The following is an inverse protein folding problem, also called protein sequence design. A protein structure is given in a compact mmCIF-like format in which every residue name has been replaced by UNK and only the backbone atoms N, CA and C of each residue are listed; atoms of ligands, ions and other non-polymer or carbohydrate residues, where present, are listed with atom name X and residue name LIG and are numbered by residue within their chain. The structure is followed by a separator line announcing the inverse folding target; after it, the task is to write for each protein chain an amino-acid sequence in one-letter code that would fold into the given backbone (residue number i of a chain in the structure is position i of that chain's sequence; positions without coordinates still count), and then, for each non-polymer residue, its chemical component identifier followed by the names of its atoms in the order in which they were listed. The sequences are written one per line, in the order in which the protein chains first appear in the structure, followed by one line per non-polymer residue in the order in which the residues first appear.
data_IF_949221072761
#
_entry.id   IF_949221072761
#
_cell.length_a   1.000
_cell.length_b   1.000
_cell.length_c   1.000
_cell.angle_alpha   90.00
_cell.angle_beta   90.00
_cell.angle_gamma   90.00
#
_symmetry.space_group_name_H-M   'P 1'
#
loop_
_entity.id
_entity.type
_entity.pdbx_description
1 polymer ?
2 non-polymer ?
3 water ?
#
# COMPACT_ATOMS: atom_id res chain seq x y z
N UNK A 33 -24.74 -24.58 12.61
CA UNK A 33 -24.39 -23.86 13.84
C UNK A 33 -25.64 -23.29 14.51
N UNK A 34 -26.67 -24.13 14.60
CA UNK A 34 -27.97 -23.68 15.10
C UNK A 34 -27.88 -23.24 16.56
N UNK A 35 -27.20 -24.02 17.40
CA UNK A 35 -27.24 -23.79 18.83
C UNK A 35 -26.39 -22.63 19.29
N UNK A 36 -25.43 -22.17 18.48
CA UNK A 36 -24.60 -21.07 18.88
C UNK A 36 -23.44 -20.83 17.93
N UNK A 37 -22.70 -19.76 18.16
CA UNK A 37 -21.54 -19.44 17.33
C UNK A 37 -20.43 -20.46 17.50
N UNK A 38 -19.54 -20.59 16.53
CA UNK A 38 -18.32 -21.37 16.75
C UNK A 38 -17.63 -20.94 18.05
N UNK A 39 -17.22 -21.91 18.85
CA UNK A 39 -16.73 -21.64 20.24
C UNK A 39 -15.25 -21.96 20.45
N UNK A 40 -14.68 -22.89 19.69
CA UNK A 40 -13.26 -23.22 19.87
C UNK A 40 -12.47 -22.95 18.59
N UNK A 41 -11.15 -22.96 18.66
CA UNK A 41 -10.35 -22.71 17.44
C UNK A 41 -10.61 -23.82 16.43
N UNK A 42 -10.70 -25.04 16.90
CA UNK A 42 -10.96 -26.14 15.97
C UNK A 42 -12.29 -25.95 15.27
N UNK A 43 -13.30 -25.43 15.98
CA UNK A 43 -14.58 -25.15 15.35
C UNK A 43 -14.46 -24.00 14.35
N UNK A 44 -13.66 -22.98 14.69
CA UNK A 44 -13.47 -21.85 13.77
C UNK A 44 -12.84 -22.32 12.47
N UNK A 45 -11.93 -23.29 12.55
CA UNK A 45 -11.28 -23.84 11.35
C UNK A 45 -12.26 -24.56 10.43
N UNK A 46 -13.47 -24.86 10.91
CA UNK A 46 -14.51 -25.46 10.09
C UNK A 46 -15.58 -24.46 9.68
N UNK A 47 -15.46 -23.19 10.07
CA UNK A 47 -16.49 -22.18 9.83
C UNK A 47 -16.17 -21.46 8.53
N UNK A 48 -16.88 -21.84 7.46
CA UNK A 48 -16.52 -21.37 6.12
C UNK A 48 -16.56 -19.86 5.96
N UNK A 49 -17.52 -19.10 6.55
CA UNK A 49 -17.47 -17.63 6.38
C UNK A 49 -16.21 -16.97 6.92
N UNK A 50 -15.70 -17.44 8.07
CA UNK A 50 -14.41 -16.96 8.54
C UNK A 50 -13.32 -17.27 7.51
N UNK A 51 -13.31 -18.50 7.00
CA UNK A 51 -12.25 -18.91 6.09
C UNK A 51 -12.28 -18.10 4.80
N UNK A 52 -13.47 -17.93 4.19
CA UNK A 52 -13.44 -17.21 2.93
C UNK A 52 -13.18 -15.73 3.14
N UNK A 53 -13.48 -15.18 4.32
CA UNK A 53 -13.13 -13.79 4.57
C UNK A 53 -11.64 -13.60 4.78
N UNK A 54 -11.03 -14.43 5.63
CA UNK A 54 -9.59 -14.33 5.85
C UNK A 54 -8.84 -14.55 4.54
N UNK A 55 -9.28 -15.53 3.73
CA UNK A 55 -8.65 -15.81 2.46
C UNK A 55 -8.79 -14.65 1.49
N UNK A 56 -10.02 -14.17 1.30
CA UNK A 56 -10.24 -13.10 0.34
C UNK A 56 -9.40 -11.89 0.70
N UNK A 57 -9.30 -11.57 1.99
CA UNK A 57 -8.54 -10.39 2.38
C UNK A 57 -7.08 -10.53 1.98
N UNK A 58 -6.44 -11.66 2.34
CA UNK A 58 -5.01 -11.78 2.05
C UNK A 58 -4.76 -11.92 0.56
N UNK A 59 -5.58 -12.70 -0.13
CA UNK A 59 -5.44 -12.85 -1.57
C UNK A 59 -5.54 -11.50 -2.26
N UNK A 60 -6.53 -10.71 -1.87
CA UNK A 60 -6.72 -9.42 -2.54
C UNK A 60 -5.61 -8.44 -2.19
N UNK A 61 -5.11 -8.46 -0.95
CA UNK A 61 -3.98 -7.58 -0.62
C UNK A 61 -2.77 -7.91 -1.48
N UNK A 62 -2.39 -9.20 -1.50
CA UNK A 62 -1.23 -9.65 -2.28
C UNK A 62 -1.41 -9.31 -3.75
N UNK A 63 -2.60 -9.55 -4.29
CA UNK A 63 -2.85 -9.29 -5.70
C UNK A 63 -2.78 -7.80 -6.00
N UNK A 64 -3.32 -6.96 -5.13
CA UNK A 64 -3.29 -5.53 -5.35
C UNK A 64 -1.85 -5.01 -5.30
N UNK A 65 -1.03 -5.58 -4.41
CA UNK A 65 0.38 -5.21 -4.39
C UNK A 65 1.03 -5.55 -5.73
N UNK A 66 0.80 -6.77 -6.22
CA UNK A 66 1.43 -7.18 -7.48
C UNK A 66 0.92 -6.33 -8.65
N UNK A 67 -0.37 -5.98 -8.64
CA UNK A 67 -0.95 -5.20 -9.72
C UNK A 67 -0.51 -3.76 -9.69
N UNK A 68 -0.08 -3.25 -8.52
CA UNK A 68 0.37 -1.86 -8.44
C UNK A 68 1.54 -1.60 -9.37
N UNK A 69 2.37 -2.63 -9.63
CA UNK A 69 3.47 -2.44 -10.58
C UNK A 69 2.95 -2.04 -11.96
N UNK A 70 1.77 -2.52 -12.33
CA UNK A 70 1.16 -2.20 -13.61
C UNK A 70 0.23 -0.99 -13.55
N UNK A 71 0.18 -0.30 -12.42
CA UNK A 71 -0.66 0.88 -12.30
C UNK A 71 -2.15 0.61 -12.29
N UNK A 72 -2.56 -0.62 -11.99
CA UNK A 72 -3.98 -0.95 -11.89
C UNK A 72 -4.23 -1.63 -10.54
N UNK A 73 -5.50 -1.91 -10.27
CA UNK A 73 -5.87 -2.54 -9.01
C UNK A 73 -6.74 -3.77 -9.21
N UNK A 74 -7.26 -4.32 -8.12
CA UNK A 74 -8.05 -5.55 -8.20
C UNK A 74 -9.29 -5.36 -9.07
N UNK A 75 -9.98 -4.23 -8.93
CA UNK A 75 -11.22 -4.06 -9.69
C UNK A 75 -10.93 -4.01 -11.17
N UNK A 76 -9.85 -3.33 -11.56
CA UNK A 76 -9.49 -3.25 -12.98
C UNK A 76 -9.11 -4.63 -13.49
N UNK A 77 -8.29 -5.37 -12.74
CA UNK A 77 -7.90 -6.71 -13.15
C UNK A 77 -9.11 -7.63 -13.28
N UNK A 78 -10.01 -7.60 -12.29
CA UNK A 78 -11.16 -8.48 -12.38
C UNK A 78 -12.04 -8.12 -13.56
N UNK A 79 -12.12 -6.82 -13.89
CA UNK A 79 -12.88 -6.39 -15.06
C UNK A 79 -12.25 -6.90 -16.34
N UNK A 80 -10.93 -6.80 -16.46
CA UNK A 80 -10.25 -7.37 -17.62
C UNK A 80 -10.54 -8.85 -17.73
N UNK A 81 -10.52 -9.55 -16.60
CA UNK A 81 -10.71 -11.00 -16.61
C UNK A 81 -12.11 -11.37 -17.09
N UNK A 82 -13.14 -10.72 -16.53
CA UNK A 82 -14.47 -11.13 -16.93
C UNK A 82 -14.80 -10.66 -18.36
N UNK A 83 -14.25 -9.53 -18.82
CA UNK A 83 -14.45 -9.16 -20.21
C UNK A 83 -13.70 -10.11 -21.14
N UNK A 84 -12.59 -10.68 -20.68
CA UNK A 84 -11.89 -11.69 -21.47
C UNK A 84 -12.76 -12.92 -21.66
N UNK A 85 -13.51 -13.28 -20.61
CA UNK A 85 -14.35 -14.47 -20.67
C UNK A 85 -15.63 -14.21 -21.46
N UNK A 86 -16.30 -13.09 -21.17
CA UNK A 86 -17.64 -12.83 -21.72
C UNK A 86 -17.63 -12.00 -23.00
N UNK A 87 -16.49 -11.40 -23.35
CA UNK A 87 -16.25 -10.53 -24.54
C UNK A 87 -16.86 -9.14 -24.36
N UNK A 88 -18.18 -9.07 -24.23
CA UNK A 88 -18.85 -7.79 -23.96
C UNK A 88 -19.76 -7.95 -22.75
N UNK A 89 -19.84 -6.91 -21.96
CA UNK A 89 -20.70 -6.87 -20.79
C UNK A 89 -21.25 -5.47 -20.62
N UNK A 90 -22.44 -5.34 -20.04
CA UNK A 90 -22.86 -4.03 -19.58
C UNK A 90 -22.09 -3.64 -18.32
N UNK A 91 -22.06 -2.33 -18.04
CA UNK A 91 -21.40 -1.86 -16.83
C UNK A 91 -22.02 -2.52 -15.59
N UNK A 92 -23.36 -2.69 -15.56
CA UNK A 92 -24.00 -3.35 -14.42
C UNK A 92 -23.50 -4.78 -14.26
N UNK A 93 -23.36 -5.51 -15.37
CA UNK A 93 -22.85 -6.87 -15.31
C UNK A 93 -21.39 -6.90 -14.87
N UNK A 94 -20.57 -5.94 -15.33
CA UNK A 94 -19.19 -5.83 -14.83
C UNK A 94 -19.19 -5.67 -13.33
N UNK A 95 -20.07 -4.80 -12.81
CA UNK A 95 -20.11 -4.59 -11.37
C UNK A 95 -20.36 -5.90 -10.63
N UNK A 96 -21.31 -6.69 -11.12
CA UNK A 96 -21.60 -7.97 -10.46
C UNK A 96 -20.44 -8.95 -10.60
N UNK A 97 -19.96 -9.17 -11.84
CA UNK A 97 -19.01 -10.25 -12.09
C UNK A 97 -17.61 -9.90 -11.62
N UNK A 98 -17.24 -8.62 -11.64
CA UNK A 98 -15.97 -8.16 -11.10
C UNK A 98 -16.08 -7.78 -9.63
N UNK A 99 -17.23 -8.05 -9.02
CA UNK A 99 -17.43 -7.92 -7.57
C UNK A 99 -17.02 -6.54 -7.08
N UNK A 100 -17.71 -5.52 -7.57
CA UNK A 100 -17.52 -4.16 -7.05
C UNK A 100 -18.86 -3.43 -7.04
N UNK A 101 -18.93 -2.35 -6.29
CA UNK A 101 -20.12 -1.52 -6.22
C UNK A 101 -20.44 -0.94 -7.60
N UNK A 102 -21.72 -0.77 -7.91
CA UNK A 102 -22.09 -0.29 -9.24
C UNK A 102 -21.46 1.07 -9.54
N UNK A 103 -21.47 1.99 -8.58
CA UNK A 103 -20.89 3.31 -8.82
C UNK A 103 -19.39 3.21 -9.07
N UNK A 104 -18.70 2.38 -8.28
CA UNK A 104 -17.26 2.18 -8.49
C UNK A 104 -16.99 1.54 -9.84
N UNK A 105 -17.84 0.60 -10.25
CA UNK A 105 -17.65 -0.04 -11.55
C UNK A 105 -17.81 0.96 -12.70
N UNK A 106 -18.82 1.83 -12.64
CA UNK A 106 -19.00 2.77 -13.73
C UNK A 106 -17.81 3.73 -13.83
N UNK A 107 -17.33 4.23 -12.68
CA UNK A 107 -16.18 5.12 -12.72
C UNK A 107 -14.92 4.40 -13.21
N UNK A 108 -14.72 3.15 -12.78
CA UNK A 108 -13.54 2.41 -13.21
C UNK A 108 -13.62 2.05 -14.69
N UNK A 109 -14.81 1.76 -15.21
CA UNK A 109 -14.90 1.47 -16.63
C UNK A 109 -14.57 2.72 -17.44
N UNK A 110 -15.04 3.89 -16.99
CA UNK A 110 -14.66 5.13 -17.69
C UNK A 110 -13.15 5.35 -17.63
N UNK A 111 -12.54 5.07 -16.47
CA UNK A 111 -11.08 5.16 -16.36
C UNK A 111 -10.39 4.21 -17.33
N UNK A 112 -10.93 2.99 -17.48
CA UNK A 112 -10.31 2.00 -18.34
C UNK A 112 -10.50 2.34 -19.81
N UNK A 113 -11.59 3.03 -20.15
CA UNK A 113 -11.75 3.52 -21.51
C UNK A 113 -10.74 4.62 -21.80
N UNK A 114 -10.60 5.57 -20.87
CA UNK A 114 -9.62 6.63 -21.07
C UNK A 114 -8.20 6.08 -21.21
N UNK A 115 -7.86 5.04 -20.45
CA UNK A 115 -6.52 4.48 -20.49
C UNK A 115 -6.34 3.42 -21.59
N UNK A 116 -7.35 3.22 -22.42
CA UNK A 116 -7.18 2.38 -23.60
C UNK A 116 -7.25 0.88 -23.40
N UNK A 117 -7.82 0.41 -22.29
CA UNK A 117 -7.97 -1.02 -22.05
C UNK A 117 -9.36 -1.55 -22.41
N UNK A 118 -10.35 -0.68 -22.44
CA UNK A 118 -11.74 -1.05 -22.70
C UNK A 118 -12.28 -0.08 -23.73
N UNK A 119 -13.17 -0.57 -24.58
CA UNK A 119 -13.90 0.25 -25.54
C UNK A 119 -15.40 0.17 -25.29
N UNK A 120 -16.08 1.27 -25.61
CA UNK A 120 -17.53 1.33 -25.57
C UNK A 120 -18.07 0.84 -26.91
N UNK A 121 -18.95 -0.15 -26.88
CA UNK A 121 -19.47 -0.72 -28.12
C UNK A 121 -20.61 0.10 -28.68
N UNK A 130 -25.70 -0.30 -22.59
CA UNK A 130 -24.35 0.30 -22.53
C UNK A 130 -23.32 -0.83 -22.36
N UNK A 131 -22.89 -1.42 -23.48
CA UNK A 131 -21.97 -2.58 -23.47
C UNK A 131 -20.52 -2.15 -23.73
N UNK A 132 -19.58 -2.80 -23.04
CA UNK A 132 -18.16 -2.52 -23.18
C UNK A 132 -17.44 -3.83 -23.45
N UNK A 133 -16.24 -3.71 -24.04
CA UNK A 133 -15.39 -4.84 -24.30
C UNK A 133 -13.92 -4.46 -24.19
N UNK A 134 -13.06 -5.47 -24.27
CA UNK A 134 -11.63 -5.23 -24.21
C UNK A 134 -11.15 -4.62 -25.52
N UNK A 135 -10.15 -3.73 -25.41
CA UNK A 135 -9.30 -3.40 -26.56
C UNK A 135 -8.20 -4.45 -26.67
N UNK A 136 -7.50 -4.49 -27.81
CA UNK A 136 -6.30 -5.35 -27.88
C UNK A 136 -5.30 -5.08 -26.78
N UNK A 137 -5.12 -3.82 -26.39
CA UNK A 137 -4.20 -3.48 -25.32
C UNK A 137 -4.68 -4.05 -23.97
N UNK A 138 -5.99 -4.05 -23.74
CA UNK A 138 -6.50 -4.65 -22.51
C UNK A 138 -6.24 -6.15 -22.42
N UNK A 139 -6.46 -6.85 -23.54
CA UNK A 139 -6.15 -8.27 -23.57
C UNK A 139 -4.66 -8.52 -23.39
N UNK A 140 -3.82 -7.70 -24.05
CA UNK A 140 -2.37 -7.86 -23.89
C UNK A 140 -1.96 -7.66 -22.45
N UNK A 141 -2.56 -6.69 -21.76
CA UNK A 141 -2.22 -6.44 -20.36
C UNK A 141 -2.58 -7.63 -19.49
N UNK A 142 -3.78 -8.19 -19.66
CA UNK A 142 -4.14 -9.39 -18.92
C UNK A 142 -3.11 -10.50 -19.15
N UNK A 143 -2.72 -10.70 -20.41
CA UNK A 143 -1.75 -11.75 -20.72
C UNK A 143 -0.42 -11.50 -20.03
N UNK A 144 0.02 -10.24 -19.97
CA UNK A 144 1.33 -9.95 -19.41
C UNK A 144 1.31 -10.04 -17.89
N UNK A 145 0.17 -9.83 -17.25
CA UNK A 145 0.15 -9.94 -15.80
C UNK A 145 -0.13 -11.36 -15.32
N UNK A 146 -0.67 -12.23 -16.17
CA UNK A 146 -1.03 -13.56 -15.69
C UNK A 146 0.12 -14.42 -15.15
N UNK A 147 1.38 -14.35 -15.62
CA UNK A 147 2.40 -15.24 -15.02
C UNK A 147 2.55 -15.10 -13.51
N UNK A 148 2.54 -13.86 -13.02
CA UNK A 148 2.63 -13.66 -11.57
C UNK A 148 1.38 -14.16 -10.88
N UNK A 149 0.21 -13.92 -11.49
CA UNK A 149 -1.04 -14.37 -10.90
C UNK A 149 -1.11 -15.89 -10.80
N UNK A 150 -0.68 -16.58 -11.85
CA UNK A 150 -0.62 -18.03 -11.84
C UNK A 150 0.32 -18.53 -10.75
N UNK A 151 1.45 -17.84 -10.54
CA UNK A 151 2.35 -18.24 -9.46
C UNK A 151 1.67 -18.08 -8.09
N UNK A 152 0.91 -17.00 -7.91
CA UNK A 152 0.18 -16.81 -6.66
C UNK A 152 -0.85 -17.92 -6.45
N UNK A 153 -1.57 -18.28 -7.52
CA UNK A 153 -2.52 -19.38 -7.43
C UNK A 153 -1.84 -20.71 -7.11
N UNK A 154 -0.67 -20.95 -7.71
CA UNK A 154 0.07 -22.17 -7.39
C UNK A 154 0.41 -22.24 -5.92
N UNK A 155 0.84 -21.12 -5.34
CA UNK A 155 1.12 -21.10 -3.90
C UNK A 155 -0.14 -21.37 -3.10
N UNK A 156 -1.26 -20.77 -3.51
CA UNK A 156 -2.54 -20.94 -2.83
C UNK A 156 -2.93 -22.41 -2.68
N UNK A 157 -2.70 -23.23 -3.70
CA UNK A 157 -3.22 -24.59 -3.74
C UNK A 157 -2.18 -25.64 -3.36
N UNK A 158 -1.03 -25.22 -2.82
CA UNK A 158 -0.04 -26.20 -2.37
C UNK A 158 -0.63 -27.15 -1.34
N UNK A 159 -0.35 -28.45 -1.50
CA UNK A 159 -0.78 -29.43 -0.53
C UNK A 159 -2.24 -29.77 -0.57
N UNK A 160 -2.92 -29.53 -1.70
CA UNK A 160 -4.35 -29.80 -1.83
C UNK A 160 -4.55 -30.69 -3.05
N UNK A 161 -5.26 -31.81 -2.84
CA UNK A 161 -5.52 -32.75 -3.92
C UNK A 161 -6.46 -32.16 -4.95
N UNK A 162 -6.25 -32.43 -6.25
CA UNK A 162 -7.17 -31.92 -7.27
C UNK A 162 -8.63 -32.27 -7.04
N UNK A 163 -8.92 -33.47 -6.54
CA UNK A 163 -10.31 -33.83 -6.23
C UNK A 163 -10.88 -32.94 -5.14
N UNK A 164 -10.07 -32.57 -4.16
CA UNK A 164 -10.54 -31.71 -3.08
C UNK A 164 -10.73 -30.29 -3.57
N UNK A 165 -9.87 -29.82 -4.47
CA UNK A 165 -10.09 -28.55 -5.15
C UNK A 165 -11.46 -28.54 -5.84
N UNK A 166 -11.77 -29.64 -6.53
CA UNK A 166 -13.05 -29.70 -7.25
C UNK A 166 -14.24 -29.68 -6.29
N UNK A 167 -14.16 -30.41 -5.18
CA UNK A 167 -15.25 -30.38 -4.19
C UNK A 167 -15.38 -28.96 -3.62
N UNK A 168 -14.25 -28.36 -3.26
CA UNK A 168 -14.29 -27.02 -2.68
C UNK A 168 -14.94 -26.04 -3.64
N UNK A 169 -14.56 -26.08 -4.92
CA UNK A 169 -15.16 -25.16 -5.88
C UNK A 169 -16.64 -25.41 -6.06
N UNK A 170 -17.06 -26.68 -6.10
CA UNK A 170 -18.49 -26.98 -6.25
C UNK A 170 -19.29 -26.44 -5.07
N UNK A 171 -18.74 -26.59 -3.86
CA UNK A 171 -19.40 -26.05 -2.67
C UNK A 171 -19.51 -24.54 -2.76
N UNK A 172 -18.40 -23.86 -3.05
CA UNK A 172 -18.43 -22.39 -3.10
C UNK A 172 -19.36 -21.89 -4.20
N UNK A 173 -19.38 -22.58 -5.34
CA UNK A 173 -20.28 -22.19 -6.43
C UNK A 173 -21.74 -22.32 -6.02
N UNK A 174 -22.10 -23.41 -5.31
CA UNK A 174 -23.47 -23.49 -4.81
C UNK A 174 -23.76 -22.43 -3.77
N UNK A 175 -22.81 -22.12 -2.90
CA UNK A 175 -23.02 -21.05 -1.94
C UNK A 175 -23.29 -19.72 -2.65
N UNK A 176 -22.55 -19.44 -3.73
CA UNK A 176 -22.81 -18.24 -4.52
C UNK A 176 -24.24 -18.26 -5.06
N UNK A 177 -24.68 -19.42 -5.55
CA UNK A 177 -26.07 -19.51 -6.04
C UNK A 177 -27.08 -19.27 -4.91
N UNK A 178 -26.75 -19.71 -3.71
CA UNK A 178 -27.68 -19.57 -2.60
C UNK A 178 -27.84 -18.12 -2.19
N UNK A 179 -26.78 -17.31 -2.24
CA UNK A 179 -26.89 -15.97 -1.66
C UNK A 179 -26.79 -14.84 -2.68
N UNK A 180 -26.47 -15.10 -3.95
CA UNK A 180 -26.30 -13.98 -4.88
C UNK A 180 -27.62 -13.22 -5.08
N UNK A 181 -27.49 -11.89 -5.19
CA UNK A 181 -28.63 -11.06 -5.52
C UNK A 181 -28.87 -10.92 -7.01
N UNK A 182 -27.88 -11.25 -7.81
CA UNK A 182 -27.93 -11.12 -9.26
C UNK A 182 -27.67 -12.47 -9.90
N UNK A 183 -28.58 -12.91 -10.75
CA UNK A 183 -28.56 -14.28 -11.27
C UNK A 183 -27.66 -14.41 -12.49
N UNK A 184 -26.39 -14.06 -12.30
CA UNK A 184 -25.37 -14.23 -13.32
C UNK A 184 -24.09 -14.67 -12.65
N UNK B 36 43.29 18.57 2.95
CA UNK B 36 43.68 17.75 4.10
C UNK B 36 42.48 17.47 5.01
N UNK B 37 42.43 16.28 5.60
CA UNK B 37 41.30 15.92 6.48
C UNK B 37 41.28 16.80 7.70
N UNK B 38 40.09 16.97 8.33
CA UNK B 38 40.06 17.60 9.67
C UNK B 38 41.13 16.97 10.53
N UNK B 39 42.00 17.80 11.10
CA UNK B 39 43.20 17.33 11.79
C UNK B 39 43.09 17.44 13.29
N UNK B 40 42.27 18.35 13.73
CA UNK B 40 42.19 18.60 15.17
C UNK B 40 40.77 18.38 15.65
N UNK B 41 40.62 18.35 16.96
CA UNK B 41 39.31 18.17 17.61
C UNK B 41 38.44 19.37 17.25
N UNK B 42 39.00 20.57 17.26
CA UNK B 42 38.18 21.77 16.95
C UNK B 42 37.67 21.67 15.52
N UNK B 43 38.50 21.26 14.59
CA UNK B 43 38.09 21.12 13.19
C UNK B 43 37.00 20.07 13.07
N UNK B 44 37.16 18.91 13.73
CA UNK B 44 36.12 17.89 13.67
C UNK B 44 34.80 18.42 14.20
N UNK B 45 34.86 19.23 15.26
CA UNK B 45 33.68 19.78 15.88
C UNK B 45 32.95 20.75 14.97
N UNK B 46 33.64 21.32 13.98
CA UNK B 46 32.99 22.16 13.00
C UNK B 46 32.71 21.48 11.66
N UNK B 47 32.97 20.17 11.54
CA UNK B 47 32.91 19.47 10.26
C UNK B 47 31.50 18.94 10.03
N UNK B 48 30.76 19.57 9.10
CA UNK B 48 29.32 19.30 8.99
C UNK B 48 29.02 17.85 8.67
N UNK B 49 29.75 17.15 7.79
CA UNK B 49 29.38 15.72 7.55
C UNK B 49 29.51 14.85 8.80
N UNK B 50 30.53 15.07 9.62
CA UNK B 50 30.61 14.35 10.89
C UNK B 50 29.39 14.65 11.74
N UNK B 51 29.04 15.93 11.83
CA UNK B 51 27.94 16.34 12.68
C UNK B 51 26.62 15.76 12.20
N UNK B 52 26.32 15.83 10.88
CA UNK B 52 25.01 15.34 10.48
C UNK B 52 24.94 13.83 10.54
N UNK B 53 26.07 13.13 10.42
CA UNK B 53 26.04 11.69 10.65
C UNK B 53 25.82 11.33 12.12
N UNK B 54 26.59 11.96 13.03
CA UNK B 54 26.39 11.64 14.46
C UNK B 54 24.96 11.98 14.89
N UNK B 55 24.43 13.10 14.41
CA UNK B 55 23.06 13.49 14.73
C UNK B 55 22.05 12.50 14.19
N UNK B 56 22.13 12.20 12.88
CA UNK B 56 21.14 11.32 12.29
C UNK B 56 21.12 9.97 12.99
N UNK B 57 22.30 9.46 13.34
CA UNK B 57 22.36 8.17 14.00
C UNK B 57 21.62 8.20 15.33
N UNK B 58 21.94 9.17 16.20
CA UNK B 58 21.32 9.17 17.52
C UNK B 58 19.84 9.52 17.44
N UNK B 59 19.47 10.50 16.59
CA UNK B 59 18.07 10.85 16.43
C UNK B 59 17.26 9.65 15.98
N UNK B 60 17.77 8.89 15.00
CA UNK B 60 17.01 7.77 14.48
C UNK B 60 16.93 6.65 15.51
N UNK B 61 18.02 6.39 16.25
CA UNK B 61 17.96 5.36 17.29
C UNK B 61 16.94 5.71 18.37
N UNK B 62 16.99 6.96 18.86
CA UNK B 62 16.01 7.44 19.84
C UNK B 62 14.59 7.34 19.30
N UNK B 63 14.40 7.72 18.04
CA UNK B 63 13.06 7.72 17.46
C UNK B 63 12.51 6.31 17.38
N UNK B 64 13.33 5.36 16.94
CA UNK B 64 12.88 3.97 16.88
C UNK B 64 12.55 3.43 18.27
N UNK B 65 13.36 3.77 19.26
CA UNK B 65 13.08 3.33 20.63
C UNK B 65 11.77 3.90 21.13
N UNK B 66 11.54 5.20 20.90
CA UNK B 66 10.34 5.83 21.45
C UNK B 66 9.07 5.40 20.72
N UNK B 67 9.17 5.13 19.41
CA UNK B 67 8.02 4.65 18.64
C UNK B 67 7.75 3.16 18.85
N UNK B 68 8.75 2.37 19.27
CA UNK B 68 8.57 0.93 19.36
C UNK B 68 7.39 0.55 20.25
N UNK B 69 7.11 1.35 21.28
CA UNK B 69 5.99 1.08 22.17
C UNK B 69 4.64 1.24 21.47
N UNK B 70 4.59 2.04 20.40
CA UNK B 70 3.36 2.26 19.64
C UNK B 70 3.28 1.41 18.38
N UNK B 71 4.03 0.31 18.32
CA UNK B 71 3.95 -0.59 17.19
C UNK B 71 4.43 0.01 15.89
N UNK B 72 5.23 1.07 15.95
CA UNK B 72 5.66 1.85 14.80
C UNK B 72 7.17 1.73 14.70
N UNK B 73 7.71 1.91 13.50
CA UNK B 73 9.16 2.06 13.36
C UNK B 73 9.48 3.37 12.66
N UNK B 74 10.77 3.63 12.55
CA UNK B 74 11.26 4.82 11.85
C UNK B 74 10.63 4.96 10.47
N UNK B 75 10.63 3.88 9.69
CA UNK B 75 10.20 4.00 8.30
C UNK B 75 8.69 4.24 8.22
N UNK B 76 7.90 3.53 9.03
CA UNK B 76 6.45 3.77 9.02
C UNK B 76 6.15 5.19 9.46
N UNK B 77 6.81 5.64 10.54
CA UNK B 77 6.57 6.99 11.03
C UNK B 77 6.94 8.04 9.99
N UNK B 78 8.11 7.88 9.34
CA UNK B 78 8.54 8.86 8.36
C UNK B 78 7.70 8.78 7.09
N UNK B 79 7.17 7.59 6.79
CA UNK B 79 6.23 7.46 5.68
C UNK B 79 4.93 8.20 5.98
N UNK B 80 4.39 8.01 7.19
CA UNK B 80 3.23 8.80 7.61
C UNK B 80 3.55 10.27 7.50
N UNK B 81 4.76 10.66 7.93
CA UNK B 81 5.12 12.07 8.00
C UNK B 81 5.18 12.69 6.60
N UNK B 82 5.71 11.97 5.62
CA UNK B 82 5.80 12.58 4.30
C UNK B 82 4.48 12.47 3.54
N UNK B 83 3.67 11.44 3.78
CA UNK B 83 2.34 11.42 3.20
C UNK B 83 1.42 12.44 3.87
N UNK B 84 1.70 12.83 5.12
CA UNK B 84 0.98 13.91 5.78
C UNK B 84 1.17 15.22 5.02
N UNK B 85 2.31 15.37 4.36
CA UNK B 85 2.59 16.55 3.57
C UNK B 85 2.06 16.40 2.15
N UNK B 86 2.37 15.27 1.49
CA UNK B 86 2.11 15.12 0.07
C UNK B 86 0.80 14.43 -0.27
N UNK B 87 0.17 13.76 0.70
CA UNK B 87 -1.06 12.96 0.55
C UNK B 87 -0.85 11.68 -0.26
N UNK B 88 -0.41 11.79 -1.52
CA UNK B 88 -0.06 10.63 -2.32
C UNK B 88 1.38 10.71 -2.77
N UNK B 89 2.00 9.55 -2.86
CA UNK B 89 3.36 9.38 -3.37
C UNK B 89 3.51 7.99 -3.96
N UNK B 90 4.43 7.82 -4.92
CA UNK B 90 4.80 6.47 -5.28
C UNK B 90 5.68 5.86 -4.19
N UNK B 91 5.80 4.53 -4.22
CA UNK B 91 6.66 3.87 -3.26
C UNK B 91 8.10 4.38 -3.37
N UNK B 92 8.57 4.60 -4.60
CA UNK B 92 9.95 5.06 -4.78
C UNK B 92 10.13 6.48 -4.25
N UNK B 93 9.10 7.33 -4.41
CA UNK B 93 9.16 8.66 -3.81
C UNK B 93 9.17 8.58 -2.29
N UNK B 94 8.36 7.68 -1.71
CA UNK B 94 8.42 7.45 -0.27
C UNK B 94 9.82 7.07 0.15
N UNK B 95 10.47 6.18 -0.61
CA UNK B 95 11.82 5.78 -0.25
C UNK B 95 12.76 6.98 -0.21
N UNK B 96 12.60 7.92 -1.15
CA UNK B 96 13.48 9.09 -1.14
C UNK B 96 13.18 9.99 0.05
N UNK B 97 11.90 10.37 0.22
CA UNK B 97 11.56 11.38 1.21
C UNK B 97 11.54 10.84 2.64
N UNK B 98 11.14 9.57 2.82
CA UNK B 98 11.25 8.95 4.13
C UNK B 98 12.62 8.33 4.37
N UNK B 99 13.54 8.47 3.41
CA UNK B 99 14.94 8.08 3.55
C UNK B 99 15.06 6.63 3.99
N UNK B 100 14.65 5.72 3.10
CA UNK B 100 14.84 4.30 3.31
C UNK B 100 15.10 3.63 1.96
N UNK B 101 15.47 2.35 2.00
CA UNK B 101 15.62 1.58 0.77
C UNK B 101 14.28 1.41 0.09
N UNK B 102 14.30 1.34 -1.25
CA UNK B 102 13.04 1.10 -1.97
C UNK B 102 12.37 -0.18 -1.50
N UNK B 103 13.15 -1.23 -1.26
CA UNK B 103 12.53 -2.51 -0.89
C UNK B 103 11.90 -2.42 0.49
N UNK B 104 12.57 -1.73 1.41
CA UNK B 104 12.03 -1.50 2.74
C UNK B 104 10.76 -0.69 2.67
N UNK B 105 10.77 0.37 1.85
CA UNK B 105 9.57 1.18 1.70
C UNK B 105 8.42 0.34 1.15
N UNK B 106 8.69 -0.53 0.19
CA UNK B 106 7.61 -1.33 -0.37
C UNK B 106 7.02 -2.26 0.68
N UNK B 107 7.87 -2.91 1.48
CA UNK B 107 7.37 -3.82 2.51
C UNK B 107 6.59 -3.05 3.57
N UNK B 108 7.09 -1.88 3.96
CA UNK B 108 6.42 -1.13 5.02
C UNK B 108 5.11 -0.54 4.53
N UNK B 109 5.06 -0.14 3.26
CA UNK B 109 3.81 0.37 2.70
C UNK B 109 2.76 -0.72 2.70
N UNK B 110 3.15 -1.96 2.35
CA UNK B 110 2.17 -3.04 2.38
C UNK B 110 1.67 -3.27 3.80
N UNK B 111 2.59 -3.23 4.78
CA UNK B 111 2.16 -3.34 6.17
C UNK B 111 1.19 -2.23 6.54
N UNK B 112 1.44 -1.01 6.04
CA UNK B 112 0.57 0.12 6.36
C UNK B 112 -0.79 0.02 5.69
N UNK B 113 -0.87 -0.69 4.56
CA UNK B 113 -2.20 -0.98 4.00
C UNK B 113 -2.97 -1.85 4.98
N UNK B 114 -2.35 -2.92 5.46
CA UNK B 114 -3.02 -3.75 6.46
C UNK B 114 -3.29 -2.99 7.76
N UNK B 115 -2.47 -2.01 8.10
CA UNK B 115 -2.69 -1.26 9.32
C UNK B 115 -3.83 -0.26 9.18
N UNK B 116 -4.35 -0.04 7.97
CA UNK B 116 -5.38 0.95 7.71
C UNK B 116 -4.87 2.37 7.51
N UNK B 117 -3.55 2.54 7.38
CA UNK B 117 -2.95 3.88 7.40
C UNK B 117 -2.71 4.45 6.01
N UNK B 118 -2.62 3.58 5.00
CA UNK B 118 -2.48 4.02 3.62
C UNK B 118 -3.30 3.10 2.75
N UNK B 119 -3.61 3.60 1.56
CA UNK B 119 -4.39 2.88 0.57
C UNK B 119 -3.68 2.96 -0.77
N UNK B 120 -3.79 1.90 -1.55
CA UNK B 120 -3.24 1.91 -2.90
C UNK B 120 -4.16 2.67 -3.84
N UNK B 121 -3.57 3.46 -4.73
CA UNK B 121 -4.30 4.29 -5.67
C UNK B 121 -3.95 3.91 -7.10
N UNK B 122 -4.83 4.31 -8.02
CA UNK B 122 -4.51 4.23 -9.44
C UNK B 122 -4.39 5.66 -9.98
N UNK B 128 2.37 7.51 -11.48
CA UNK B 128 1.80 6.47 -12.38
C UNK B 128 1.79 5.07 -11.72
N UNK B 129 2.93 4.47 -11.39
CA UNK B 129 2.88 3.12 -10.77
C UNK B 129 3.17 3.16 -9.26
N UNK B 130 2.64 2.20 -8.52
CA UNK B 130 2.90 2.04 -7.07
C UNK B 130 2.54 3.31 -6.28
N UNK B 131 1.38 3.87 -6.59
CA UNK B 131 0.91 5.07 -5.90
C UNK B 131 0.17 4.66 -4.63
N UNK B 132 0.45 5.36 -3.53
CA UNK B 132 -0.29 5.16 -2.30
C UNK B 132 -0.64 6.52 -1.70
N UNK B 133 -1.74 6.52 -0.97
CA UNK B 133 -2.22 7.72 -0.30
C UNK B 133 -2.52 7.49 1.17
N UNK B 134 -2.35 8.55 1.94
CA UNK B 134 -2.64 8.50 3.37
C UNK B 134 -4.15 8.43 3.59
N UNK B 135 -4.58 7.59 4.52
CA UNK B 135 -6.00 7.53 4.88
C UNK B 135 -6.29 8.49 6.01
N UNK B 136 -7.57 8.78 6.29
CA UNK B 136 -7.85 9.56 7.51
C UNK B 136 -7.32 8.90 8.77
N UNK B 137 -7.34 7.57 8.86
CA UNK B 137 -6.78 6.89 10.02
C UNK B 137 -5.27 7.09 10.11
N UNK B 138 -4.58 7.11 8.97
CA UNK B 138 -3.15 7.38 9.00
C UNK B 138 -2.83 8.78 9.49
N UNK B 139 -3.57 9.77 8.99
CA UNK B 139 -3.41 11.14 9.47
C UNK B 139 -3.68 11.22 10.96
N UNK B 140 -4.76 10.58 11.42
CA UNK B 140 -5.10 10.64 12.85
C UNK B 140 -4.01 10.01 13.71
N UNK B 141 -3.43 8.88 13.24
CA UNK B 141 -2.37 8.25 14.02
C UNK B 141 -1.17 9.17 14.13
N UNK B 142 -0.77 9.77 13.02
CA UNK B 142 0.39 10.66 13.08
C UNK B 142 0.13 11.80 14.05
N UNK B 143 -1.06 12.41 13.98
CA UNK B 143 -1.34 13.52 14.89
C UNK B 143 -1.31 13.04 16.34
N UNK B 144 -1.77 11.81 16.58
CA UNK B 144 -1.83 11.28 17.94
C UNK B 144 -0.46 11.04 18.54
N UNK B 145 0.45 10.46 17.74
CA UNK B 145 1.77 10.12 18.27
C UNK B 145 2.76 11.27 18.17
N UNK B 146 2.43 12.33 17.43
CA UNK B 146 3.36 13.45 17.28
C UNK B 146 3.93 14.00 18.58
N UNK B 147 3.18 14.18 19.67
CA UNK B 147 3.79 14.79 20.87
C UNK B 147 5.06 14.12 21.35
N UNK B 148 5.20 12.81 21.14
CA UNK B 148 6.45 12.11 21.45
C UNK B 148 7.61 12.73 20.67
N UNK B 149 7.43 12.86 19.36
CA UNK B 149 8.49 13.44 18.55
C UNK B 149 8.64 14.93 18.79
N UNK B 150 7.56 15.64 19.11
CA UNK B 150 7.69 17.05 19.47
C UNK B 150 8.57 17.20 20.71
N UNK B 151 8.41 16.30 21.69
CA UNK B 151 9.27 16.30 22.88
C UNK B 151 10.73 16.10 22.49
N UNK B 152 10.96 15.10 21.64
CA UNK B 152 12.34 14.85 21.20
C UNK B 152 12.91 16.05 20.44
N UNK B 153 12.08 16.71 19.63
CA UNK B 153 12.53 17.88 18.90
C UNK B 153 12.85 19.04 19.83
N UNK B 154 12.02 19.24 20.85
CA UNK B 154 12.29 20.28 21.84
C UNK B 154 13.64 20.04 22.50
N UNK B 155 13.94 18.78 22.83
CA UNK B 155 15.26 18.48 23.38
C UNK B 155 16.36 18.79 22.37
N UNK B 156 16.12 18.41 21.11
CA UNK B 156 17.10 18.64 20.05
C UNK B 156 17.47 20.11 19.92
N UNK B 157 16.50 21.02 20.02
CA UNK B 157 16.75 22.42 19.74
C UNK B 157 16.94 23.26 21.00
N UNK B 158 17.15 22.62 22.14
CA UNK B 158 17.46 23.38 23.36
C UNK B 158 18.70 24.25 23.15
N UNK B 159 18.60 25.51 23.56
CA UNK B 159 19.77 26.36 23.47
C UNK B 159 20.10 26.82 22.07
N UNK B 160 19.14 26.76 21.15
CA UNK B 160 19.35 27.20 19.78
C UNK B 160 18.28 28.23 19.43
N UNK B 161 18.72 29.41 19.02
CA UNK B 161 17.83 30.52 18.70
C UNK B 161 17.05 30.25 17.41
N UNK B 162 15.82 30.76 17.32
CA UNK B 162 15.04 30.58 16.08
C UNK B 162 15.76 31.04 14.81
N UNK B 163 16.47 32.18 14.86
CA UNK B 163 17.17 32.66 13.67
C UNK B 163 18.26 31.67 13.25
N UNK B 164 18.92 31.07 14.23
CA UNK B 164 19.98 30.10 13.91
C UNK B 164 19.38 28.80 13.39
N UNK B 165 18.22 28.38 13.91
CA UNK B 165 17.49 27.27 13.32
C UNK B 165 17.23 27.54 11.83
N UNK B 166 16.78 28.77 11.52
CA UNK B 166 16.47 29.13 10.13
C UNK B 166 17.71 29.05 9.25
N UNK B 167 18.85 29.59 9.73
CA UNK B 167 20.07 29.57 8.93
C UNK B 167 20.54 28.13 8.71
N UNK B 168 20.53 27.32 9.78
CA UNK B 168 20.93 25.92 9.69
C UNK B 168 20.11 25.18 8.66
N UNK B 169 18.79 25.34 8.72
CA UNK B 169 17.91 24.64 7.78
C UNK B 169 18.15 25.10 6.35
N UNK B 170 18.34 26.40 6.13
CA UNK B 170 18.61 26.86 4.76
C UNK B 170 19.91 26.28 4.22
N UNK B 171 20.94 26.21 5.07
CA UNK B 171 22.19 25.61 4.64
C UNK B 171 21.98 24.15 4.28
N UNK B 172 21.34 23.39 5.17
CA UNK B 172 21.17 21.97 4.90
C UNK B 172 20.30 21.74 3.66
N UNK B 173 19.28 22.60 3.45
CA UNK B 173 18.41 22.42 2.29
C UNK B 173 19.17 22.69 0.99
N UNK B 174 20.06 23.68 0.99
CA UNK B 174 20.88 23.88 -0.21
C UNK B 174 21.85 22.70 -0.40
N UNK B 175 22.42 22.18 0.68
CA UNK B 175 23.26 20.99 0.56
C UNK B 175 22.51 19.83 -0.08
N UNK B 176 21.25 19.64 0.33
CA UNK B 176 20.43 18.60 -0.29
C UNK B 176 20.29 18.87 -1.78
N UNK B 177 20.01 20.13 -2.15
CA UNK B 177 19.91 20.45 -3.57
C UNK B 177 21.21 20.15 -4.31
N UNK B 178 22.35 20.38 -3.66
CA UNK B 178 23.65 20.20 -4.31
C UNK B 178 23.93 18.72 -4.59
N UNK B 179 23.55 17.81 -3.68
CA UNK B 179 23.98 16.42 -3.83
C UNK B 179 22.87 15.44 -4.15
N UNK B 180 21.61 15.86 -4.14
CA UNK B 180 20.53 14.90 -4.34
C UNK B 180 20.54 14.31 -5.75
N UNK B 181 20.24 13.03 -5.82
CA UNK B 181 20.12 12.32 -7.09
C UNK B 181 18.69 12.24 -7.60
N UNK B 182 17.70 12.51 -6.75
CA UNK B 182 16.30 12.47 -7.13
C UNK B 182 15.71 13.85 -6.95
N UNK B 183 15.08 14.38 -7.99
CA UNK B 183 14.61 15.77 -7.96
C UNK B 183 13.19 15.85 -7.38
N UNK B 184 13.10 15.41 -6.13
CA UNK B 184 11.91 15.56 -5.30
C UNK B 184 12.39 16.09 -3.96
#
# INVERSE_FOLDING_TARGET
MHHHHHHSSGVDLGTENLYFQSNAMARESKSRWKSGPPRTRDQLQTYIPYLFNRLANRWNLDQNRDLSDHGINNVVFRTLSVLFIYKTLTVNEVAVLAVTEQSTASRMVESMVSSGLVKREIAEEDQRRRVVGLTPDGEALLRKIWPIMASNYDKLIEGIEPDDIEVCARVLARMVENIRQNQI
MHHHHHHSSGVDLGTENLYFQSNAMARESKSRWKSGPPRTRDQLQTYIPYLFNRLANRWNLDQNRDLSDHGINNVVFRTLSVLFIYKTLTVNEVAVLAVTEQSTASRMVESMVSSGLVKREIAEEDQRRRVVGLTPDGEALLRKIWPIMASNYDKLIEGIEPDDIEVCARVLARMVENIRQNQI
#
